data_IF_138065033686
#
_entry.id   IF_138065033686
#
_cell.length_a   1.000
_cell.length_b   1.000
_cell.length_c   1.000
_cell.angle_alpha   90.00
_cell.angle_beta   90.00
_cell.angle_gamma   90.00
#
_symmetry.space_group_name_H-M   'P 1'
#
loop_
_entity.id
_entity.type
_entity.pdbx_description
1 polymer ?
#
# COMPACT_ATOMS: atom_id res chain seq x y z
N UNK A 1 14.92 4.23 5.74
CA UNK A 1 14.75 4.04 4.85
C UNK A 1 13.23 3.52 4.25
N UNK A 2 12.43 3.56 3.20
CA UNK A 2 11.69 3.10 3.08
C UNK A 2 12.00 1.99 2.29
N UNK A 3 10.91 0.90 2.80
CA UNK A 3 11.25 -0.76 2.96
C UNK A 3 10.39 -1.04 0.86
N UNK A 4 10.73 -1.72 -0.23
CA UNK A 4 11.15 -1.68 -1.04
C UNK A 4 10.72 -2.95 -1.27
N UNK A 5 9.44 -3.10 -2.16
CA UNK A 5 8.87 -4.64 -2.39
C UNK A 5 8.06 -4.47 -3.52
N UNK A 6 8.11 -5.43 -3.92
CA UNK A 6 7.51 -5.23 -5.75
C UNK A 6 6.03 -6.73 -5.55
N UNK A 7 5.62 -6.89 -5.98
CA UNK A 7 4.10 -7.68 -5.88
C UNK A 7 3.67 -7.69 -7.28
N UNK A 8 3.19 -8.99 -7.50
CA UNK A 8 2.63 -9.65 -8.61
C UNK A 8 0.95 -9.50 -8.13
N UNK A 9 0.32 -8.69 -9.26
CA UNK A 9 -0.93 -8.79 -8.78
C UNK A 9 -2.19 -9.16 -9.89
N UNK A 10 -3.10 -10.00 -9.68
CA UNK A 10 -3.88 -10.82 -10.74
C UNK A 10 -4.83 -9.52 -11.33
N UNK A 11 -5.29 -9.51 -12.45
CA UNK A 11 -6.49 -8.82 -13.03
C UNK A 11 -7.50 -9.17 -12.70
N UNK A 12 -8.49 -8.62 -11.54
CA UNK A 12 -9.79 -8.73 -11.28
C UNK A 12 -9.86 -9.38 -10.12
N UNK A 13 -8.77 -9.51 -9.64
CA UNK A 13 -8.65 -10.15 -8.34
C UNK A 13 -8.72 -9.41 -6.82
N UNK A 14 -9.18 -9.91 -5.27
CA UNK A 14 -9.23 -9.09 -4.48
C UNK A 14 -7.46 -9.62 -4.28
N UNK A 15 -6.60 -8.08 -3.99
CA UNK A 15 -5.70 -8.45 -3.64
C UNK A 15 -4.84 -8.15 -2.25
N UNK A 16 -4.84 -8.46 -0.84
CA UNK A 16 -4.48 -7.94 0.07
C UNK A 16 -3.01 -8.43 1.29
N UNK A 17 -1.99 -7.33 1.77
CA UNK A 17 -1.36 -7.51 2.27
C UNK A 17 -1.24 -6.99 3.89
N UNK A 18 -0.08 -7.33 4.77
CA UNK A 18 0.00 -6.84 5.73
C UNK A 18 1.33 -5.95 6.21
N UNK A 19 1.19 -4.91 6.34
CA UNK A 19 2.71 -4.53 6.21
C UNK A 19 2.77 -3.72 7.94
N UNK A 20 3.52 -4.97 8.67
CA UNK A 20 3.80 -4.29 9.96
C UNK A 20 5.34 -3.27 10.69
N UNK A 21 4.55 -2.28 11.14
CA UNK A 21 5.39 -1.40 11.25
C UNK A 21 6.45 -1.07 12.54
N UNK A 22 7.90 -1.61 12.53
CA UNK A 22 8.48 -1.98 13.80
C UNK A 22 9.82 -0.89 13.16
N UNK A 23 10.39 -0.80 14.71
CA UNK A 23 11.77 0.05 14.88
C UNK A 23 12.81 -0.88 14.52
N UNK A 24 14.07 -0.19 14.54
CA UNK A 24 15.02 -0.68 13.92
C UNK A 24 15.69 -2.05 14.06
N UNK A 25 15.40 -2.32 15.34
CA UNK A 25 14.78 -3.56 15.75
C UNK A 25 14.27 -5.15 15.34
N UNK A 26 13.47 -4.49 14.56
CA UNK A 26 12.70 -5.42 13.64
C UNK A 26 11.65 -6.42 14.37
N UNK A 27 11.48 -5.90 15.89
CA UNK A 27 10.96 -6.89 16.84
C UNK A 27 9.89 -6.11 17.76
N UNK A 28 10.33 -4.78 17.48
CA UNK A 28 9.40 -3.78 18.69
C UNK A 28 8.37 -3.04 17.90
N UNK A 29 7.10 -2.93 17.93
CA UNK A 29 5.76 -2.55 16.71
C UNK A 29 5.70 -1.01 17.51
N UNK A 30 5.97 -0.06 16.51
CA UNK A 30 5.72 1.07 17.06
C UNK A 30 3.96 1.41 16.65
N UNK A 31 3.87 2.12 17.65
CA UNK A 31 2.03 2.23 17.40
C UNK A 31 1.94 3.36 17.03
N UNK A 32 0.90 2.83 16.32
CA UNK A 32 -0.12 3.86 15.13
C UNK A 32 -1.28 4.37 15.52
N UNK A 33 -1.33 4.26 17.14
CA UNK A 33 -2.80 4.71 17.40
C UNK A 33 -3.13 6.60 17.15
N UNK A 34 -4.34 5.92 16.63
CA UNK A 34 -4.54 7.54 15.86
C UNK A 34 -3.96 7.84 14.56
N UNK A 35 -2.71 7.09 14.29
CA UNK A 35 -2.50 7.44 12.43
C UNK A 35 -3.29 7.17 11.32
N UNK A 36 -3.05 7.78 10.49
CA UNK A 36 -3.55 7.69 9.01
C UNK A 36 -2.21 7.24 7.68
N UNK A 37 -3.33 6.00 7.22
CA UNK A 37 -2.23 5.60 6.32
C UNK A 37 -2.69 5.82 5.29
N UNK A 38 -1.98 6.28 3.57
CA UNK A 38 -3.04 6.29 2.50
C UNK A 38 -1.43 5.91 1.46
N UNK A 39 -2.06 5.18 0.52
CA UNK A 39 -1.32 4.44 -0.45
C UNK A 39 -1.97 4.99 -2.06
N UNK A 40 -1.24 5.30 -2.81
CA UNK A 40 -1.04 5.93 -3.93
C UNK A 40 -0.67 4.82 -5.15
N UNK A 41 -1.44 4.66 -5.88
CA UNK A 41 -1.12 3.98 -7.38
C UNK A 41 -0.69 4.25 -8.24
N UNK A 42 0.58 4.37 -9.13
CA UNK A 42 0.36 5.23 -10.37
C UNK A 42 1.02 4.29 -11.30
N UNK A 43 1.09 5.27 -12.87
CA UNK A 43 2.12 4.84 -14.01
C UNK A 43 3.02 4.36 -13.85
N UNK A 44 3.51 5.53 -13.13
CA UNK A 44 5.43 5.68 -12.71
C UNK A 44 5.74 6.33 -11.42
N UNK A 45 7.21 6.65 -11.22
CA UNK A 45 7.29 7.02 -10.15
C UNK A 45 7.39 8.67 -10.55
N UNK A 46 6.44 9.29 -9.82
CA UNK A 46 6.60 10.48 -10.14
C UNK A 46 5.49 10.82 -11.42
N UNK A 47 4.80 10.12 -12.08
CA UNK A 47 3.53 9.93 -12.44
C UNK A 47 2.03 10.62 -12.72
N UNK A 48 1.93 11.36 -13.52
CA UNK A 48 0.76 12.27 -13.49
C UNK A 48 -0.69 11.38 -13.39
N UNK A 49 -0.61 10.17 -13.89
CA UNK A 49 -1.56 9.23 -14.11
C UNK A 49 -1.80 8.49 -12.83
N UNK A 50 -2.83 8.77 -11.96
CA UNK A 50 -3.19 8.20 -10.76
C UNK A 50 -4.16 6.36 -11.35
N UNK A 51 -3.69 5.60 -10.71
CA UNK A 51 -4.94 4.47 -11.07
C UNK A 51 -5.79 4.27 -9.84
N UNK A 52 -5.50 4.42 -8.76
CA UNK A 52 -6.35 4.52 -7.81
C UNK A 52 -5.58 5.21 -6.32
N UNK A 53 -6.36 5.38 -5.31
CA UNK A 53 -5.50 5.68 -4.22
C UNK A 53 -6.77 5.07 -2.77
N UNK A 54 -5.94 4.42 -1.96
CA UNK A 54 -6.88 3.60 -0.62
C UNK A 54 -5.89 4.74 0.90
N UNK A 55 -7.40 5.13 1.24
CA UNK A 55 -6.77 5.64 2.71
C UNK A 55 -7.38 4.63 3.45
N UNK A 56 -6.38 4.54 4.95
CA UNK A 56 -7.20 4.90 5.99
C UNK A 56 -8.36 5.20 6.79
N UNK A 57 -9.67 5.38 7.08
CA UNK A 57 -10.26 3.41 7.22
C UNK A 57 -10.86 2.80 6.01
N UNK A 58 -10.72 3.27 4.76
CA UNK A 58 -10.78 2.99 3.62
C UNK A 58 -10.10 2.17 2.94
N UNK A 59 -10.11 0.53 3.45
CA UNK A 59 -8.94 -0.05 2.45
C UNK A 59 -7.68 -0.34 2.70
N UNK A 60 -7.52 1.03 3.61
CA UNK A 60 -6.15 0.23 4.62
C UNK A 60 -6.61 -0.01 6.18
N UNK A 61 -6.66 -0.82 6.98
CA UNK A 61 -7.06 -1.03 8.27
C UNK A 61 -5.62 -0.94 8.67
N UNK A 62 -5.78 -0.06 10.22
CA UNK A 62 -4.53 0.19 10.80
C UNK A 62 -5.13 -0.39 12.38
N UNK A 63 -4.22 -1.31 12.78
CA UNK A 63 -4.21 -1.52 14.43
C UNK A 63 -3.05 -1.30 14.58
N UNK A 64 -3.19 -0.08 15.26
CA UNK A 64 -2.74 0.96 16.11
C UNK A 64 -1.49 0.34 17.15
N UNK A 65 -2.02 -0.48 18.24
CA UNK A 65 -1.02 -1.23 19.07
C UNK A 65 -0.07 -1.90 18.60
N UNK A 66 -0.16 -2.95 17.30
CA UNK A 66 0.83 -3.90 16.76
C UNK A 66 1.22 -3.08 16.02
N UNK A 67 1.10 -1.89 15.57
CA UNK A 67 1.47 -0.87 14.38
C UNK A 67 1.18 -2.00 13.08
N UNK A 68 0.76 -2.26 12.65
CA UNK A 68 -0.13 -3.33 11.76
C UNK A 68 -1.13 -2.55 10.60
N UNK A 69 -0.84 -2.49 9.08
CA UNK A 69 -1.39 -2.27 8.46
C UNK A 69 -1.75 -3.18 7.65
N UNK A 70 -2.97 -3.35 7.83
CA UNK A 70 -4.01 -3.92 6.47
C UNK A 70 -4.60 -3.81 5.34
N UNK A 71 -3.57 -3.63 3.78
CA UNK A 71 -4.46 -3.00 3.03
C UNK A 71 -4.77 -4.22 2.01
N UNK A 72 -5.95 -3.57 1.27
CA UNK A 72 -7.34 -4.28 0.59
C UNK A 72 -7.02 -3.58 -0.67
N UNK A 73 -6.64 -4.25 -1.75
CA UNK A 73 -6.89 -3.87 -2.85
C UNK A 73 -8.33 -4.78 -3.53
N UNK A 74 -9.48 -3.72 -4.27
CA UNK A 74 -10.16 -4.93 -4.53
C UNK A 74 -10.11 -5.10 -5.99
N UNK A 75 -10.73 -6.02 -6.42
CA UNK A 75 -10.86 -6.35 -8.25
C UNK A 75 -11.40 -5.39 -9.12
N UNK A 76 -12.12 -4.37 -8.57
CA UNK A 76 -12.29 -2.75 -9.09
C UNK A 76 -10.70 -1.94 -9.56
N UNK A 77 -9.89 -2.08 -8.63
CA UNK A 77 -8.75 -1.34 -8.58
C UNK A 77 -8.10 -1.71 -8.70
N UNK A 78 -7.51 -3.23 -9.04
CA UNK A 78 -6.71 -4.13 -9.43
C UNK A 78 -6.81 -4.08 -10.90
N UNK A 79 -8.17 -3.97 -11.77
CA UNK A 79 -8.30 -3.88 -12.92
C UNK A 79 -7.87 -2.38 -13.50
N UNK A 80 -7.86 -1.81 -13.05
CA UNK A 80 -7.80 -0.09 -13.24
C UNK A 80 -5.81 0.17 -13.31
N UNK A 81 -5.16 -1.23 -12.76
CA UNK A 81 -3.67 -0.58 -13.03
C UNK A 81 -3.17 -0.56 -14.42
N UNK A 82 -2.28 -0.11 -14.31
CA UNK A 82 -1.38 -0.12 -15.95
C UNK A 82 -1.02 -1.14 -16.35
N UNK A 83 -0.63 -1.82 -17.01
CA UNK A 83 0.08 -3.39 -17.46
C UNK A 83 1.33 -2.25 -18.29
N UNK A 84 2.58 -2.76 -17.98
CA UNK A 84 3.11 -4.10 -16.66
C UNK A 84 3.02 -3.80 -16.21
N UNK A 85 3.82 -2.65 -15.26
CA UNK A 85 4.10 -2.29 -14.18
C UNK A 85 3.08 -0.96 -13.69
N UNK A 86 2.46 -1.12 -12.33
CA UNK A 86 2.43 0.18 -11.67
C UNK A 86 3.70 0.41 -10.32
N UNK A 87 3.75 1.78 -10.42
CA UNK A 87 4.37 2.61 -9.13
C UNK A 87 2.96 2.53 -8.39
N UNK A 88 3.86 2.26 -6.92
CA UNK A 88 3.17 2.30 -5.75
C UNK A 88 3.46 3.10 -4.22
N UNK A 89 3.08 4.03 -3.36
CA UNK A 89 4.02 4.26 -2.40
C UNK A 89 2.87 4.15 -0.89
N UNK A 90 3.20 3.95 -0.12
CA UNK A 90 2.48 3.82 1.53
C UNK A 90 3.07 4.72 2.02
N UNK A 91 2.27 5.58 2.54
CA UNK A 91 2.60 6.45 3.46
C UNK A 91 2.00 6.84 4.71
N UNK A 92 2.36 7.20 5.63
CA UNK A 92 1.83 6.91 7.28
C UNK A 92 2.26 8.49 7.61
N UNK A 93 1.08 8.93 8.16
CA UNK A 93 1.23 9.85 8.95
C UNK A 93 0.45 9.90 10.49
N UNK A 94 2.10 9.71 11.54
CA UNK A 94 1.57 9.63 12.69
C UNK A 94 0.24 10.39 12.87
N UNK A 95 -0.27 10.36 14.22
CA UNK A 95 -0.71 11.43 15.66
C UNK A 95 0.30 12.65 15.23
N UNK A 96 1.57 12.85 15.63
CA UNK A 96 2.14 13.78 15.47
C UNK A 96 2.56 14.86 13.94
N UNK A 97 1.75 14.27 13.14
CA UNK A 97 1.54 15.16 11.94
C UNK A 97 3.01 14.72 11.02
N UNK A 98 3.74 13.38 11.58
CA UNK A 98 4.97 13.02 11.12
C UNK A 98 4.40 12.11 10.22
N UNK A 99 5.07 12.63 8.45
CA UNK A 99 4.86 11.84 7.08
C UNK A 99 6.01 10.73 6.93
N UNK A 100 6.01 9.34 7.25
CA UNK A 100 6.99 8.46 7.16
C UNK A 100 6.48 7.28 6.08
N UNK A 101 7.48 7.26 4.94
CA UNK A 101 7.31 6.48 3.94
C UNK A 101 7.45 4.99 4.19
N UNK A 102 6.74 3.89 4.42
CA UNK A 102 6.76 2.87 5.21
C UNK A 102 7.29 1.85 4.17
N UNK A 103 6.66 2.25 3.01
CA UNK A 103 6.61 1.30 1.46
C UNK A 103 6.59 1.44 0.15
N UNK A 104 7.30 1.20 -0.78
CA UNK A 104 7.18 1.14 -2.29
C UNK A 104 8.00 0.73 -2.80
N UNK A 105 7.41 0.35 -4.06
CA UNK A 105 7.72 -0.22 -4.96
C UNK A 105 6.53 -0.32 -6.45
N UNK A 106 6.97 -1.62 -6.98
CA UNK A 106 6.31 -1.43 -8.05
C UNK A 106 4.81 -3.04 -7.72
N UNK A 107 3.58 -2.54 -8.85
CA UNK A 107 2.65 -3.74 -8.64
C UNK A 107 2.87 -4.26 -10.09
N UNK A 108 3.12 -5.23 -10.22
CA UNK A 108 3.46 -5.91 -11.95
C UNK A 108 2.04 -6.72 -12.38
N UNK A 109 1.44 -6.42 -12.68
CA UNK A 109 0.06 -6.90 -13.58
C UNK A 109 0.01 -8.21 -14.49
N UNK A 110 -0.20 -8.94 -14.13
CA UNK A 110 -0.97 -10.64 -14.51
C UNK A 110 -2.33 -10.09 -14.71
N UNK A 111 -2.44 -10.67 -16.45
CA UNK A 111 -3.41 -10.24 -16.94
C UNK A 111 -4.38 -12.16 -16.92
N UNK A 112 -5.56 -11.97 -16.25
CA UNK A 112 -6.58 -12.88 -16.37
C UNK A 112 -7.27 -12.96 -17.47
N UNK A 113 -7.29 -14.57 -17.52
CA UNK A 113 -8.28 -14.92 -19.26
C UNK A 113 -9.38 -14.74 -18.53
N UNK A 114 -9.59 -15.38 -17.47
CA UNK A 114 -11.45 -15.44 -17.03
C UNK A 114 -11.90 -13.56 -16.79
N UNK A 115 -11.96 -13.52 -17.50
CA UNK A 115 -13.09 -11.92 -17.10
C UNK A 115 -14.91 -12.33 -16.83
#
# INVERSE_FOLDING_TARGET
>A
MAVQKNWEVDQNTTFSFEVQYTEDDEVTPIDLTGATAKMQVRDTKGGSKLAFSLTSPTGISIDGPTGTLTITVTPTQTNKLFYPKSSYDIMVVDSNGKKIKLLEGFLTLSRSVTI
#
